data_IF_930408849760
#
_entry.id   IF_930408849760
#
_cell.length_a   1.000
_cell.length_b   1.000
_cell.length_c   1.000
_cell.angle_alpha   90.00
_cell.angle_beta   90.00
_cell.angle_gamma   90.00
#
_symmetry.space_group_name_H-M   'P 1'
#
loop_
_entity.id
_entity.type
_entity.pdbx_description
1 polymer ?
#
# COMPACT_ATOMS: atom_id res chain seq x y z
N UNK A 1 7.50 -3.80 -5.94
CA UNK A 1 8.28 -2.48 -6.03
C UNK A 1 9.12 -1.58 -4.92
N UNK A 2 7.75 -1.28 -3.74
CA UNK A 2 8.40 -0.83 -2.65
C UNK A 2 9.24 -1.87 -2.06
N UNK A 3 8.67 -3.37 -1.48
CA UNK A 3 10.21 -3.91 -0.71
C UNK A 3 11.21 -4.16 -1.30
N UNK A 4 11.05 -3.78 -2.97
CA UNK A 4 12.76 -4.02 -3.38
C UNK A 4 12.99 -2.96 -2.93
N UNK A 5 13.09 -1.71 -3.11
CA UNK A 5 13.39 -0.19 -3.24
C UNK A 5 13.85 -0.04 -2.04
N UNK A 6 13.39 -0.88 -0.95
CA UNK A 6 13.59 -0.29 0.38
C UNK A 6 14.41 -0.97 1.05
N UNK A 7 14.52 -2.22 0.15
CA UNK A 7 15.82 -3.56 0.51
C UNK A 7 16.91 -2.52 -0.17
N UNK A 8 16.93 -2.27 -1.15
CA UNK A 8 18.36 -2.06 -2.54
C UNK A 8 18.70 -0.57 -2.42
N UNK A 9 17.43 0.56 -2.22
CA UNK A 9 17.93 1.92 -2.06
C UNK A 9 18.31 2.63 -0.50
N UNK A 10 17.46 1.76 0.42
CA UNK A 10 17.30 2.29 2.04
C UNK A 10 18.12 0.97 2.78
N UNK A 11 18.26 0.02 2.29
CA UNK A 11 18.80 -0.89 3.11
C UNK A 11 17.88 -1.43 4.00
N UNK A 12 16.67 -1.48 4.13
CA UNK A 12 15.34 -1.58 4.71
C UNK A 12 15.02 -3.29 4.75
N UNK A 13 15.12 -4.31 5.90
CA UNK A 13 14.44 -5.10 5.49
C UNK A 13 12.96 -5.56 5.49
N UNK A 14 11.92 -4.90 4.93
CA UNK A 14 10.16 -5.67 5.24
C UNK A 14 9.57 -6.94 5.24
N UNK A 15 9.04 -7.03 6.07
CA UNK A 15 9.29 -8.85 6.17
C UNK A 15 7.55 -9.30 5.75
N UNK A 16 6.46 -8.00 5.75
CA UNK A 16 5.22 -8.16 5.16
C UNK A 16 4.80 -6.60 4.58
N UNK A 17 3.64 -6.49 3.41
CA UNK A 17 3.09 -5.34 2.92
C UNK A 17 2.97 -4.28 4.09
N UNK A 18 2.50 -4.84 5.36
CA UNK A 18 2.04 -3.86 6.06
C UNK A 18 3.46 -2.88 6.82
N UNK A 19 4.18 -3.83 7.12
CA UNK A 19 6.14 -3.49 7.07
C UNK A 19 6.36 -2.47 6.53
N UNK A 20 6.11 -2.88 5.31
CA UNK A 20 6.58 -1.99 4.13
C UNK A 20 6.13 -1.05 4.08
N UNK A 21 5.06 -0.48 4.24
CA UNK A 21 4.26 0.82 4.46
C UNK A 21 4.67 1.55 5.52
N UNK A 22 4.59 0.92 6.19
CA UNK A 22 5.04 1.94 8.20
C UNK A 22 6.66 2.03 7.64
N UNK A 23 7.72 1.40 6.93
CA UNK A 23 8.62 1.61 6.32
C UNK A 23 8.42 3.08 5.60
N UNK A 24 7.69 2.84 4.73
CA UNK A 24 7.70 4.45 3.61
C UNK A 24 6.77 5.43 4.31
N UNK A 25 6.12 5.36 5.34
CA UNK A 25 5.51 6.48 6.26
C UNK A 25 7.51 7.02 6.81
N UNK A 26 7.83 6.34 7.29
CA UNK A 26 8.95 6.51 8.12
C UNK A 26 10.26 7.30 7.49
N UNK A 27 10.64 6.55 6.09
CA UNK A 27 11.50 7.29 4.68
C UNK A 27 10.77 8.85 4.57
N UNK A 28 9.50 9.27 4.53
CA UNK A 28 8.82 10.09 3.55
C UNK A 28 8.79 9.81 2.64
N UNK A 29 8.04 8.35 2.09
CA UNK A 29 7.69 8.42 0.99
C UNK A 29 5.52 8.14 0.82
N UNK A 30 5.36 8.37 1.99
CA UNK A 30 4.13 8.19 1.93
C UNK A 30 3.42 9.32 3.37
N UNK A 31 2.84 9.93 3.12
CA UNK A 31 1.86 10.41 4.33
C UNK A 31 1.50 9.53 5.69
N UNK A 32 0.53 10.04 6.45
CA UNK A 32 0.55 9.08 7.25
C UNK A 32 -1.27 9.06 7.08
N UNK A 33 -1.89 9.73 6.29
CA UNK A 33 -3.20 9.19 5.91
C UNK A 33 -3.06 8.09 4.56
N UNK A 34 -2.11 8.43 3.80
CA UNK A 34 -1.80 7.32 2.48
C UNK A 34 -1.35 6.08 3.00
N UNK A 35 -0.50 6.22 4.10
CA UNK A 35 -0.02 4.89 4.89
C UNK A 35 -1.15 4.16 5.59
N UNK A 36 -2.43 4.99 5.88
CA UNK A 36 -3.50 3.93 6.82
C UNK A 36 -4.27 3.37 5.56
N UNK A 37 -4.24 4.27 4.64
CA UNK A 37 -5.33 3.73 3.54
C UNK A 37 -4.27 2.43 2.50
N UNK A 38 -2.27 2.40 2.72
CA UNK A 38 -2.55 1.03 2.68
C UNK A 38 -2.54 0.23 3.54
N UNK A 39 -2.48 0.42 4.64
CA UNK A 39 -2.96 -0.66 5.73
C UNK A 39 -4.13 -1.20 5.20
N UNK A 40 -5.34 -0.33 5.27
CA UNK A 40 -6.51 -1.06 4.63
C UNK A 40 -6.77 -1.82 3.63
N UNK A 41 -5.81 -1.26 2.51
CA UNK A 41 -5.75 -2.17 1.50
C UNK A 41 -5.13 -3.13 1.53
N UNK A 42 -4.16 -3.53 2.43
CA UNK A 42 -3.60 -5.26 3.18
C UNK A 42 -4.77 -5.55 2.99
N UNK A 43 -5.73 -5.13 4.21
CA UNK A 43 -7.12 -6.01 4.70
C UNK A 43 -7.90 -6.43 3.96
N UNK A 44 -8.01 -5.30 3.04
CA UNK A 44 -9.03 -5.58 2.44
C UNK A 44 -8.92 -6.63 0.91
N UNK A 45 -7.21 -6.50 0.89
CA UNK A 45 -6.54 -7.42 -0.47
C UNK A 45 -7.06 -9.03 0.52
N UNK A 46 -6.84 -9.42 1.42
CA UNK A 46 -7.12 -10.55 2.17
C UNK A 46 -8.65 -10.91 2.35
N UNK A 47 -9.28 -9.90 1.85
CA UNK A 47 -10.97 -10.63 2.35
C UNK A 47 -11.32 -10.96 0.65
N UNK A 48 -10.27 -10.56 -0.45
CA UNK A 48 -10.93 -10.46 -2.39
C UNK A 48 -11.19 -12.15 -2.27
N UNK A 49 -10.66 -13.09 -1.63
CA UNK A 49 -11.27 -14.45 -1.36
C UNK A 49 -12.52 -14.64 -1.03
N UNK A 50 -13.04 -13.38 -0.05
CA UNK A 50 -14.64 -13.85 0.23
C UNK A 50 -15.57 -12.96 -0.59
N UNK A 51 -14.74 -12.41 -1.88
CA UNK A 51 -15.84 -11.78 -2.62
C UNK A 51 -17.07 -12.44 -2.93
N UNK A 52 -17.32 -13.44 -2.98
CA UNK A 52 -18.85 -14.10 -2.86
C UNK A 52 -19.86 -13.70 -2.06
N UNK A 53 -19.17 -13.18 -1.37
CA UNK A 53 -20.07 -12.28 -0.62
C UNK A 53 -20.47 -11.13 -1.11
N UNK A 54 -21.53 -10.92 -2.03
CA UNK A 54 -21.55 -9.11 -2.54
C UNK A 54 -21.53 -8.14 -1.49
N UNK A 55 -22.34 -8.74 -0.40
CA UNK A 55 -21.90 -6.81 0.35
C UNK A 55 -20.12 -6.34 0.65
N UNK A 56 -19.15 -7.45 0.85
CA UNK A 56 -18.16 -7.52 0.87
C UNK A 56 -17.61 -7.07 -0.15
N UNK A 57 -18.02 -7.59 -1.61
CA UNK A 57 -17.48 -6.83 -2.62
C UNK A 57 -17.42 -5.66 -3.38
N UNK A 58 -18.99 -5.08 -3.06
CA UNK A 58 -19.27 -3.55 -3.37
C UNK A 58 -18.67 -2.63 -2.09
N UNK A 59 -17.99 -3.20 -0.67
CA UNK A 59 -17.17 -2.88 -0.23
C UNK A 59 -15.96 -2.02 -0.26
N UNK A 60 -15.57 -3.35 -1.01
CA UNK A 60 -13.66 -3.08 -1.44
C UNK A 60 -13.83 -2.37 -2.39
N UNK A 61 -14.72 -2.59 -3.96
CA UNK A 61 -14.64 -1.78 -5.11
C UNK A 61 -15.12 -0.32 -4.78
N UNK A 62 -15.57 0.07 -3.85
CA UNK A 62 -15.90 1.67 -3.70
C UNK A 62 -14.17 2.20 -3.12
N UNK A 63 -13.90 1.10 -2.27
CA UNK A 63 -12.05 1.89 -2.07
C UNK A 63 -11.19 1.88 -2.51
N UNK A 64 -11.49 1.22 -4.33
CA UNK A 64 -10.76 1.09 -4.96
C UNK A 64 -9.97 2.53 -5.79
N UNK A 65 -10.60 3.22 -5.88
CA UNK A 65 -9.92 4.98 -6.16
C UNK A 65 -9.21 5.19 -5.50
N UNK A 66 -9.56 5.43 -3.82
CA UNK A 66 -8.50 5.69 -3.16
C UNK A 66 -7.22 4.76 -3.48
N UNK A 67 -7.14 3.33 -3.49
CA UNK A 67 -6.24 2.60 -3.28
C UNK A 67 -5.35 2.57 -4.70
N UNK A 68 -5.98 3.17 -5.81
CA UNK A 68 -5.10 3.40 -6.94
C UNK A 68 -4.70 5.05 -7.09
N UNK A 69 -5.38 5.91 -6.27
CA UNK A 69 -4.57 7.05 -6.11
C UNK A 69 -3.13 7.25 -5.04
N UNK A 70 -3.17 6.49 -4.07
CA UNK A 70 -2.40 6.50 -2.80
C UNK A 70 -1.12 5.34 -3.93
N UNK A 71 -1.39 4.47 -4.80
CA UNK A 71 -0.08 3.70 -5.28
C UNK A 71 0.21 4.29 -6.33
N UNK A 72 -0.75 4.93 -7.09
CA UNK A 72 -0.34 6.00 -8.21
C UNK A 72 1.03 7.34 -7.33
N UNK A 73 0.42 7.65 -6.46
CA UNK A 73 1.80 8.75 -5.46
C UNK A 73 3.02 8.00 -5.52
N UNK A 74 2.47 6.95 -4.24
CA UNK A 74 3.55 6.06 -3.86
C UNK A 74 4.75 5.67 -5.00
N UNK A 75 4.23 5.41 -6.11
CA UNK A 75 5.13 4.27 -6.98
C UNK A 75 5.92 6.55 -7.92
N UNK A 76 5.17 7.13 -7.97
CA UNK A 76 5.58 8.47 -8.50
C UNK A 76 6.70 8.74 -7.69
N UNK A 77 6.50 8.86 -6.23
CA UNK A 77 7.58 9.42 -5.08
C UNK A 77 8.75 7.83 -5.27
N UNK A 78 8.84 6.84 -5.72
CA UNK A 78 9.72 6.34 -5.70
C UNK A 78 10.73 6.17 -7.27
N UNK A 79 9.76 6.48 -8.13
CA UNK A 79 10.56 6.65 -9.44
C UNK A 79 11.03 8.30 -9.52
N UNK A 80 11.06 8.73 -8.93
CA UNK A 80 11.88 10.45 -8.28
C UNK A 80 12.93 10.08 -7.73
N UNK A 81 13.23 8.91 -6.66
CA UNK A 81 14.28 8.82 -5.84
C UNK A 81 15.21 7.54 -6.11
N UNK A 82 14.97 7.38 -7.75
CA UNK A 82 15.92 6.30 -8.71
C UNK A 82 16.19 6.84 -9.60
#
# INVERSE_FOLDING_TARGET
MLKAYLEQHEGIVCNSPKSCFREALQNGLLSAVDTQTCLAMTDDRNLTAHTYIEALAKRIYRRLPAYLTVMQSLMTQIQARV
#
